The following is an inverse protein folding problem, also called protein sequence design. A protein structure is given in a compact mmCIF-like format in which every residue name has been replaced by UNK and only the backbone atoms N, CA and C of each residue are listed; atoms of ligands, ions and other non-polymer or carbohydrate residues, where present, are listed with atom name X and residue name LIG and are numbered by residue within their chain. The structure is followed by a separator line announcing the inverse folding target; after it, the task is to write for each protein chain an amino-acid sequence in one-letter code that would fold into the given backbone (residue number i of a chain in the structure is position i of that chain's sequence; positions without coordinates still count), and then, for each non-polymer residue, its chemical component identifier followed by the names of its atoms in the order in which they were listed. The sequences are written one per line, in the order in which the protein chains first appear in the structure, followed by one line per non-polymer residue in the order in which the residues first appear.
data_IF_250877237392
#
_entry.id   IF_250877237392
#
_cell.length_a   1.000
_cell.length_b   1.000
_cell.length_c   1.000
_cell.angle_alpha   90.00
_cell.angle_beta   90.00
_cell.angle_gamma   90.00
#
_symmetry.space_group_name_H-M   'P 1'
#
loop_
_entity.id
_entity.type
_entity.pdbx_description
1 polymer ?
#
# COMPACT_ATOMS: atom_id res chain seq x y z
N UNK A 1 -16.15 3.96 -1.92
CA UNK A 1 -17.69 2.97 -2.05
C UNK A 1 -17.53 1.91 -1.02
N UNK A 2 -16.86 0.88 -1.37
CA UNK A 2 -16.97 -0.60 -1.06
C UNK A 2 -16.14 -0.61 -0.02
N UNK A 3 -15.33 0.22 0.84
CA UNK A 3 -14.68 0.58 1.87
C UNK A 3 -15.88 0.61 3.22
N UNK A 4 -16.76 1.69 2.28
CA UNK A 4 -17.78 1.74 3.76
C UNK A 4 -19.22 1.25 3.72
N UNK A 5 -19.07 0.70 2.51
CA UNK A 5 -20.80 -0.78 2.57
C UNK A 5 -19.73 -1.40 3.41
N UNK A 6 -18.77 -2.09 3.35
CA UNK A 6 -17.89 -3.35 3.99
C UNK A 6 -18.09 -2.81 5.74
N UNK A 7 -17.42 -1.31 6.24
CA UNK A 7 -17.62 -0.75 7.58
C UNK A 7 -18.84 -0.84 8.10
N UNK A 8 -19.92 -0.40 7.60
CA UNK A 8 -21.50 -0.39 7.58
C UNK A 8 -21.79 -1.36 7.75
N UNK A 9 -21.79 -2.49 7.22
CA UNK A 9 -22.29 -3.77 6.62
C UNK A 9 -23.30 -4.34 7.67
N UNK A 10 -22.60 -4.23 8.86
CA UNK A 10 -23.95 -4.08 10.11
C UNK A 10 -25.49 -3.41 10.11
N UNK A 11 -25.08 -2.86 9.68
CA UNK A 11 -26.34 -1.53 9.46
C UNK A 11 -26.82 -1.37 8.30
N UNK A 12 -26.35 -1.72 7.40
CA UNK A 12 -26.69 -1.72 5.78
C UNK A 12 -27.43 -2.78 5.07
N UNK A 13 -27.30 -4.17 5.86
CA UNK A 13 -27.58 -5.43 5.46
C UNK A 13 -28.51 -5.57 5.40
N UNK A 14 -29.76 -5.57 5.22
CA UNK A 14 -30.94 -6.24 5.29
C UNK A 14 -32.21 -4.70 5.98
N UNK A 15 -31.14 -3.65 6.24
CA UNK A 15 -31.91 -2.36 6.20
C UNK A 15 -32.35 -2.47 5.00
N UNK A 16 -34.15 -1.94 4.55
CA UNK A 16 -34.21 -1.59 3.51
C UNK A 16 -33.61 -0.63 2.56
N UNK A 17 -34.24 -0.16 1.33
CA UNK A 17 -33.75 0.63 0.80
C UNK A 17 -33.10 1.99 0.98
N UNK A 18 -31.85 2.22 0.74
CA UNK A 18 -31.22 3.19 1.36
C UNK A 18 -30.06 3.97 0.05
N UNK A 19 -29.79 5.29 0.43
CA UNK A 19 -29.19 6.02 -1.04
C UNK A 19 -27.72 6.54 -0.40
N UNK A 20 -27.06 5.99 -1.33
CA UNK A 20 -25.73 6.17 -1.47
C UNK A 20 -25.32 7.85 -2.54
N UNK A 21 -24.51 8.64 -1.06
CA UNK A 21 -24.21 10.23 -2.21
C UNK A 21 -22.58 9.89 -2.54
N UNK A 22 -22.37 10.03 -3.33
CA UNK A 22 -20.83 10.31 -4.11
C UNK A 22 -20.75 11.23 -5.25
N UNK A 23 -19.94 12.30 -5.02
CA UNK A 23 -19.26 13.01 -6.49
C UNK A 23 -18.77 12.16 -7.30
N UNK A 24 -18.97 10.53 -7.74
CA UNK A 24 -17.81 10.14 -8.62
C UNK A 24 -18.93 9.87 -9.15
N UNK A 25 -19.28 10.46 -10.45
CA UNK A 25 -20.31 10.36 -12.01
C UNK A 25 -20.26 9.03 -12.43
N UNK A 26 -19.49 8.43 -12.73
CA UNK A 26 -19.15 7.33 -13.70
C UNK A 26 -19.22 5.95 -12.79
N UNK A 27 -19.87 6.15 -11.78
CA UNK A 27 -20.41 5.11 -10.70
C UNK A 27 -22.26 5.19 -10.37
N UNK A 28 -22.75 6.06 -11.14
CA UNK A 28 -24.24 5.96 -11.52
C UNK A 28 -24.38 4.81 -13.01
N UNK A 29 -23.48 5.47 -13.64
CA UNK A 29 -23.34 4.38 -15.14
C UNK A 29 -23.37 3.10 -15.10
N UNK A 30 -22.33 2.62 -14.08
CA UNK A 30 -21.58 1.41 -13.86
C UNK A 30 -22.41 0.79 -13.23
N UNK A 31 -23.49 1.21 -12.56
CA UNK A 31 -25.00 0.22 -11.80
C UNK A 31 -25.99 -0.08 -12.78
N UNK A 32 -26.06 0.79 -13.83
CA UNK A 32 -27.04 0.76 -14.49
C UNK A 32 -26.86 -0.08 -15.65
N UNK A 33 -25.86 -0.17 -16.28
CA UNK A 33 -24.80 -0.99 -17.27
C UNK A 33 -25.40 -2.37 -17.44
N UNK A 34 -25.79 -2.72 -18.68
CA UNK A 34 -26.26 -4.40 -19.57
C UNK A 34 -24.90 -5.01 -19.81
N UNK A 35 -23.57 -4.58 -19.95
CA UNK A 35 -22.28 -4.43 -20.13
C UNK A 35 -21.26 -4.45 -19.34
N UNK A 36 -21.19 -5.82 -18.72
CA UNK A 36 -20.01 -5.39 -17.35
C UNK A 36 -18.61 -6.46 -18.02
N UNK A 37 -17.58 -5.36 -17.39
CA UNK A 37 -16.29 -6.07 -16.94
C UNK A 37 -16.29 -7.07 -16.33
N UNK A 38 -15.55 -8.27 -16.51
CA UNK A 38 -15.25 -9.48 -15.71
C UNK A 38 -14.67 -8.37 -14.39
N UNK A 39 -13.99 -7.43 -14.26
CA UNK A 39 -13.76 -6.63 -13.28
C UNK A 39 -14.75 -6.23 -12.46
N UNK A 40 -15.57 -5.44 -13.36
CA UNK A 40 -16.60 -4.74 -12.50
C UNK A 40 -17.87 -5.88 -12.11
N UNK A 41 -18.26 -6.93 -12.93
CA UNK A 41 -18.46 -7.93 -12.27
C UNK A 41 -18.37 -8.46 -10.56
N UNK A 42 -17.13 -9.24 -10.46
CA UNK A 42 -16.68 -9.00 -9.29
C UNK A 42 -16.67 -8.29 -7.94
N UNK A 43 -16.98 -6.78 -8.81
CA UNK A 43 -17.36 -5.38 -7.70
C UNK A 43 -18.94 -5.43 -7.63
N UNK A 44 -19.51 -5.58 -8.82
CA UNK A 44 -21.05 -6.02 -8.69
C UNK A 44 -21.50 -6.96 -7.63
N UNK A 45 -21.18 -8.24 -7.94
CA UNK A 45 -21.30 -9.42 -6.75
C UNK A 45 -21.26 -9.00 -5.30
N UNK A 46 -20.23 -8.38 -4.90
CA UNK A 46 -20.28 -7.76 -3.24
C UNK A 46 -21.65 -6.43 -3.12
N UNK A 47 -21.47 -5.48 -4.40
CA UNK A 47 -22.78 -4.86 -4.26
C UNK A 47 -23.88 -5.54 -4.49
N UNK A 48 -24.51 -6.00 -5.24
CA UNK A 48 -25.42 -7.60 -4.84
C UNK A 48 -25.98 -7.51 -3.28
N UNK A 49 -25.20 -7.26 -2.83
CA UNK A 49 -25.48 -8.27 -1.05
C UNK A 49 -26.29 -6.32 -0.59
N UNK A 50 -26.55 -5.52 -1.23
CA UNK A 50 -26.91 -4.53 -0.55
C UNK A 50 -27.94 -3.40 -1.58
N UNK A 51 -29.27 -3.50 -0.84
CA UNK A 51 -30.50 -2.46 -1.42
C UNK A 51 -30.19 -1.04 -1.44
N UNK A 52 -29.22 -0.39 -2.48
CA UNK A 52 -29.11 1.19 -2.63
C UNK A 52 -29.05 1.32 -4.07
N UNK A 53 -29.35 2.94 -4.33
CA UNK A 53 -29.35 3.42 -5.35
C UNK A 53 -28.30 4.42 -5.10
N UNK A 54 -27.45 4.92 -6.31
CA UNK A 54 -26.32 5.98 -6.67
C UNK A 54 -27.32 7.09 -6.63
N UNK A 55 -27.02 7.93 -5.55
CA UNK A 55 -27.40 9.88 -5.93
C UNK A 55 -25.88 11.18 -6.63
N UNK A 56 -25.88 11.30 -7.21
CA UNK A 56 -24.57 12.03 -7.52
C UNK A 56 -24.84 13.25 -7.23
N UNK A 57 -23.68 13.10 -5.99
CA UNK A 57 -24.07 15.06 -5.40
C UNK A 57 -22.27 15.48 -5.46
N UNK A 58 -22.69 17.16 -6.55
CA UNK A 58 -21.05 17.37 -6.74
C UNK A 58 -20.67 17.41 -5.21
N UNK A 59 -19.01 17.84 -5.59
CA UNK A 59 -17.91 17.76 -4.80
C UNK A 59 -18.07 18.94 -3.96
N UNK A 60 -18.45 19.88 -4.10
CA UNK A 60 -18.49 21.62 -3.69
C UNK A 60 -19.86 21.22 -2.81
N UNK A 61 -20.81 20.58 -3.12
CA UNK A 61 -22.04 20.25 -2.10
C UNK A 61 -21.12 18.68 -0.94
N UNK A 62 -20.46 18.21 -1.31
CA UNK A 62 -19.95 17.11 -0.32
C UNK A 62 -19.34 17.01 0.60
N UNK A 63 -19.06 18.90 1.14
CA UNK A 63 -17.59 18.94 1.66
C UNK A 63 -17.44 18.46 3.12
N UNK A 64 -18.24 17.72 3.66
CA UNK A 64 -18.38 16.69 5.39
C UNK A 64 -17.42 15.40 4.80
N UNK A 65 -18.23 14.67 3.35
CA UNK A 65 -17.53 13.62 3.15
C UNK A 65 -16.06 13.99 2.23
N UNK A 66 -15.84 15.24 2.06
CA UNK A 66 -14.33 15.76 1.22
C UNK A 66 -13.73 15.91 2.49
N UNK A 67 -13.75 16.47 3.45
CA UNK A 67 -13.31 16.86 4.71
C UNK A 67 -12.70 15.30 5.25
N UNK A 68 -13.57 14.79 5.34
CA UNK A 68 -13.29 12.96 5.99
C UNK A 68 -12.37 12.11 5.19
N UNK A 69 -12.44 11.97 3.99
CA UNK A 69 -11.64 11.50 3.37
C UNK A 69 -10.21 11.97 2.88
N UNK A 70 -9.83 13.55 2.91
CA UNK A 70 -8.92 14.11 2.75
C UNK A 70 -7.98 14.09 4.27
N UNK A 71 -8.65 13.88 5.48
CA UNK A 71 -7.75 14.17 6.75
C UNK A 71 -6.59 13.39 6.78
N UNK A 72 -5.56 14.20 7.18
CA UNK A 72 -4.10 14.18 6.95
C UNK A 72 -3.52 13.01 7.67
N UNK A 73 -4.60 11.82 8.68
CA UNK A 73 -4.10 11.10 9.15
C UNK A 73 -4.91 9.48 8.59
N UNK A 74 -5.34 9.87 7.20
CA UNK A 74 -6.03 9.14 6.57
C UNK A 74 -5.58 9.20 5.15
N UNK A 75 -4.85 10.61 4.79
CA UNK A 75 -3.93 10.80 3.55
C UNK A 75 -2.89 9.75 3.56
N UNK A 76 -2.57 8.84 2.53
CA UNK A 76 -1.28 8.45 2.13
C UNK A 76 -0.32 9.23 2.48
N UNK A 77 0.81 9.48 3.22
CA UNK A 77 1.76 10.46 3.31
C UNK A 77 2.94 10.12 2.21
N UNK A 78 2.56 11.31 1.16
CA UNK A 78 3.45 11.52 0.11
C UNK A 78 4.97 11.39 0.97
N UNK A 79 5.96 11.30 0.90
CA UNK A 79 7.01 11.18 1.27
C UNK A 79 7.37 12.90 0.43
N UNK A 80 7.26 14.10 0.83
CA UNK A 80 7.94 15.04 0.99
C UNK A 80 9.31 15.11 1.59
N UNK A 81 10.30 14.71 0.69
CA UNK A 81 11.54 14.46 1.25
C UNK A 81 12.52 15.57 2.40
N UNK A 82 11.56 16.36 2.93
CA UNK A 82 12.41 17.16 4.11
C UNK A 82 10.96 17.99 5.47
N UNK A 83 10.57 16.86 5.79
CA UNK A 83 9.96 17.40 7.43
C UNK A 83 10.55 16.30 8.31
N UNK A 84 11.58 17.08 8.79
CA UNK A 84 11.56 16.91 10.52
C UNK A 84 10.23 17.39 11.01
N UNK A 85 9.88 16.40 12.10
CA UNK A 85 9.51 16.86 13.30
C UNK A 85 7.70 16.74 13.08
N UNK A 86 7.55 15.65 13.70
CA UNK A 86 6.97 15.13 14.98
C UNK A 86 6.36 13.77 14.78
N UNK A 87 6.82 13.14 16.21
CA UNK A 87 6.81 11.84 16.38
C UNK A 87 5.19 11.09 15.87
N UNK A 88 5.02 9.77 15.13
CA UNK A 88 4.72 8.66 15.15
C UNK A 88 5.60 7.66 15.29
N UNK A 89 5.23 6.78 16.70
CA UNK A 89 5.56 5.40 17.31
C UNK A 89 6.11 4.79 16.66
N UNK A 90 6.30 4.56 14.99
CA UNK A 90 6.61 3.47 14.33
C UNK A 90 7.42 4.34 13.11
N UNK A 91 8.40 5.32 13.02
CA UNK A 91 9.82 4.97 12.20
C UNK A 91 10.18 3.67 12.90
N UNK A 92 10.69 2.66 12.09
CA UNK A 92 11.54 1.92 11.62
C UNK A 92 13.14 1.91 12.39
N UNK A 93 13.22 1.42 13.58
CA UNK A 93 14.10 1.56 14.94
C UNK A 93 15.33 1.70 13.83
N UNK A 94 16.14 2.63 14.05
CA UNK A 94 17.66 2.92 13.22
C UNK A 94 18.50 1.92 13.07
N UNK A 95 18.77 0.75 13.94
CA UNK A 95 19.11 -0.93 13.92
C UNK A 95 18.84 -1.30 13.34
N UNK A 96 17.42 -1.44 12.54
CA UNK A 96 16.53 -2.23 11.50
C UNK A 96 17.44 -1.76 10.56
N UNK A 97 17.16 -0.68 10.23
CA UNK A 97 18.25 0.17 9.04
C UNK A 97 19.30 -0.22 8.72
N UNK A 98 20.16 0.25 9.57
CA UNK A 98 21.14 -0.19 9.33
C UNK A 98 21.54 -2.16 9.21
N UNK A 99 20.82 -2.87 9.79
CA UNK A 99 20.68 -4.33 9.57
C UNK A 99 20.48 -4.76 8.19
N UNK A 100 19.16 -4.05 8.05
CA UNK A 100 19.52 -3.73 6.46
C UNK A 100 20.41 -3.62 5.38
N UNK A 101 20.71 -2.78 5.70
CA UNK A 101 22.28 -1.93 4.96
C UNK A 101 23.32 -3.05 4.76
N UNK A 102 23.58 -3.79 5.78
CA UNK A 102 24.47 -4.98 5.86
C UNK A 102 24.16 -5.86 5.25
N UNK A 103 22.67 -6.57 5.27
CA UNK A 103 22.06 -7.85 4.65
C UNK A 103 22.05 -7.63 3.04
N UNK A 104 22.38 -6.66 2.05
CA UNK A 104 22.61 -6.50 1.20
C UNK A 104 24.15 -7.34 0.20
N UNK A 105 24.91 -7.06 1.28
CA UNK A 105 26.35 -7.24 0.91
C UNK A 105 25.68 -9.29 0.89
N UNK A 106 24.66 -10.24 1.64
CA UNK A 106 24.52 -11.13 0.97
C UNK A 106 23.63 -11.85 -0.56
N UNK A 107 22.86 -10.55 -0.58
CA UNK A 107 21.95 -10.89 -1.39
C UNK A 107 22.20 -10.20 -2.87
N UNK A 108 22.35 -11.14 -3.81
CA UNK A 108 22.57 -11.36 -5.53
C UNK A 108 21.94 -10.43 -5.98
N UNK A 109 20.69 -10.26 -5.82
CA UNK A 109 19.28 -9.22 -6.27
C UNK A 109 19.40 -8.05 -5.98
N UNK A 110 19.84 -7.78 -4.54
CA UNK A 110 20.24 -6.46 -4.02
C UNK A 110 21.41 -6.01 -4.37
N UNK A 111 22.43 -6.71 -4.71
CA UNK A 111 23.73 -6.02 -5.01
C UNK A 111 23.80 -5.66 -6.67
N UNK A 112 23.09 -6.49 -7.20
CA UNK A 112 22.57 -5.72 -8.58
C UNK A 112 21.73 -4.52 -9.19
N UNK A 113 20.51 -4.50 -7.88
CA UNK A 113 20.11 -3.47 -7.96
C UNK A 113 20.45 -2.20 -7.41
N UNK A 114 21.80 -2.01 -6.28
CA UNK A 114 22.34 -1.30 -5.86
C UNK A 114 23.24 -0.92 -6.78
N UNK A 115 24.19 -1.37 -7.08
CA UNK A 115 24.75 -1.30 -8.52
C UNK A 115 24.62 -0.29 -9.72
N UNK A 116 23.16 -0.86 -10.54
CA UNK A 116 22.07 -0.24 -11.03
C UNK A 116 22.00 1.47 -10.84
N UNK A 117 21.64 1.37 -9.45
CA UNK A 117 20.71 2.38 -8.75
C UNK A 117 21.87 3.41 -8.89
N UNK A 118 23.01 2.95 -8.75
CA UNK A 118 23.95 3.83 -8.28
C UNK A 118 24.95 4.61 -9.92
N UNK A 119 24.01 4.37 -11.22
CA UNK A 119 24.80 4.76 -12.38
C UNK A 119 24.02 3.97 -13.23
N UNK A 120 22.27 4.56 -12.85
CA UNK A 120 21.30 4.31 -14.08
C UNK A 120 22.29 4.25 -15.55
N UNK A 121 21.92 3.64 -16.42
CA UNK A 121 22.05 3.11 -18.07
C UNK A 121 21.26 2.58 -18.62
N UNK A 122 20.89 2.18 -19.40
CA UNK A 122 20.68 0.97 -20.86
C UNK A 122 21.52 0.04 -20.86
N UNK A 123 22.66 0.19 -20.83
CA UNK A 123 23.81 -0.75 -20.41
C UNK A 123 23.77 -1.66 -18.88
N UNK A 124 23.58 -0.54 -18.04
CA UNK A 124 23.29 -1.15 -16.73
C UNK A 124 22.34 -2.12 -16.02
N UNK A 125 21.36 -1.46 -17.20
CA UNK A 125 19.88 -2.04 -17.19
C UNK A 125 20.45 -3.45 -17.92
N UNK A 126 20.46 -3.62 -19.22
CA UNK A 126 20.60 -5.13 -19.55
C UNK A 126 21.50 -6.01 -18.89
N UNK A 127 22.38 -5.78 -18.23
CA UNK A 127 23.33 -6.56 -17.03
C UNK A 127 22.51 -7.20 -16.24
N UNK A 128 21.07 -6.76 -15.69
CA UNK A 128 20.11 -7.10 -14.92
C UNK A 128 19.77 -8.34 -15.08
N UNK A 129 19.33 -9.31 -14.07
CA UNK A 129 18.64 -10.47 -14.35
C UNK A 129 17.13 -10.24 -15.04
N UNK A 130 16.84 -11.22 -15.95
CA UNK A 130 15.60 -10.78 -16.66
C UNK A 130 13.93 -9.95 -15.78
N UNK A 131 14.40 -10.86 -14.17
CA UNK A 131 13.16 -10.36 -13.26
C UNK A 131 13.52 -9.00 -12.95
N UNK A 132 14.89 -8.75 -12.43
CA UNK A 132 14.94 -7.41 -11.95
C UNK A 132 15.09 -6.45 -13.45
N UNK A 133 15.24 -6.42 -14.62
CA UNK A 133 15.47 -5.92 -15.61
C UNK A 133 13.63 -5.35 -16.09
N UNK A 134 12.73 -6.08 -15.69
CA UNK A 134 11.21 -5.96 -16.11
C UNK A 134 10.58 -4.41 -14.79
N UNK A 135 11.39 -4.38 -13.62
CA UNK A 135 10.89 -3.69 -12.77
C UNK A 135 11.64 -2.94 -12.24
N UNK A 136 13.18 -2.63 -13.14
CA UNK A 136 14.63 -1.46 -12.59
C UNK A 136 13.29 -0.44 -12.45
N UNK A 137 12.73 0.06 -13.64
CA UNK A 137 12.34 1.38 -13.38
C UNK A 137 11.41 1.64 -11.64
N UNK A 138 11.09 0.23 -10.62
CA UNK A 138 10.56 0.89 -9.54
C UNK A 138 11.72 1.19 -8.28
N UNK A 139 12.74 0.92 -8.82
CA UNK A 139 13.94 0.89 -7.46
C UNK A 139 14.67 1.94 -7.92
N UNK A 140 15.47 2.60 -6.67
CA UNK A 140 15.41 3.67 -6.99
C UNK A 140 16.98 3.49 -5.58
N UNK A 141 18.08 4.23 -5.74
CA UNK A 141 18.98 3.94 -4.49
C UNK A 141 19.02 5.21 -3.74
N UNK A 142 19.31 5.44 -2.76
CA UNK A 142 19.39 7.10 -1.33
C UNK A 142 20.07 6.50 -0.37
N UNK A 143 21.07 6.84 -0.44
CA UNK A 143 22.33 6.89 0.86
C UNK A 143 22.85 5.36 1.23
N UNK A 144 22.83 4.65 0.28
CA UNK A 144 23.30 3.05 0.41
C UNK A 144 21.38 2.30 0.54
N UNK A 145 20.79 2.84 0.75
CA UNK A 145 19.68 2.11 0.81
C UNK A 145 18.88 2.14 -0.81
N UNK A 146 18.24 1.02 -0.95
CA UNK A 146 17.23 0.43 -1.89
C UNK A 146 15.80 0.86 -1.69
N UNK A 147 15.56 2.01 -2.45
CA UNK A 147 13.70 2.04 -2.45
C UNK A 147 13.43 1.60 -3.31
N UNK A 148 11.49 1.07 -3.11
CA UNK A 148 10.50 0.54 -4.12
C UNK A 148 9.59 1.78 -4.37
N UNK A 149 9.32 1.95 -5.25
CA UNK A 149 7.88 2.69 -5.72
C UNK A 149 7.05 1.95 -6.35
N UNK A 150 6.05 2.03 -6.22
CA UNK A 150 4.63 1.27 -6.66
C UNK A 150 4.08 2.23 -7.50
N UNK A 151 3.43 2.29 -8.88
CA UNK A 151 3.37 3.21 -10.04
C UNK A 151 2.16 3.61 -9.11
N UNK A 152 1.05 2.73 -7.93
CA UNK A 152 -0.26 3.36 -8.15
C UNK A 152 0.06 3.54 -6.98
N UNK A 153 0.57 4.00 -6.21
CA UNK A 153 0.59 4.88 -4.96
C UNK A 153 1.77 5.83 -4.53
N UNK A 154 2.55 5.93 -4.83
CA UNK A 154 3.82 7.13 -4.63
C UNK A 154 4.48 6.91 -3.37
N UNK A 155 4.15 5.45 -2.97
CA UNK A 155 4.37 5.53 -1.56
C UNK A 155 6.25 4.70 -2.03
N UNK A 156 7.08 5.39 -1.27
CA UNK A 156 8.71 5.16 -1.10
C UNK A 156 9.25 3.98 -0.12
N UNK A 157 9.23 2.89 -0.74
CA UNK A 157 9.52 1.61 0.49
C UNK A 157 11.24 1.20 0.38
N UNK A 158 11.66 0.53 1.94
CA UNK A 158 12.84 0.28 2.24
C UNK A 158 12.75 -1.05 1.90
N UNK A 159 13.35 -1.93 0.40
CA UNK A 159 13.45 -2.90 0.08
C UNK A 159 14.30 -3.63 1.37
N UNK A 160 13.72 -5.00 1.70
CA UNK A 160 14.78 -5.67 2.66
C UNK A 160 15.03 -6.74 1.84
N UNK A 161 16.09 -7.17 1.87
CA UNK A 161 16.58 -8.70 1.19
C UNK A 161 16.25 -10.08 1.67
N UNK A 162 16.79 -10.84 0.73
CA UNK A 162 16.20 -12.31 1.27
C UNK A 162 16.83 -12.94 2.32
N UNK A 163 16.90 -12.16 3.37
CA UNK A 163 17.24 -12.39 4.81
C UNK A 163 16.12 -12.71 5.48
N UNK A 164 16.09 -13.97 6.21
CA UNK A 164 15.13 -14.26 6.38
C UNK A 164 15.09 -14.03 8.28
N UNK A 165 15.93 -13.91 8.95
CA UNK A 165 15.86 -13.68 10.26
C UNK A 165 15.70 -11.82 10.72
N UNK A 166 16.24 -11.46 9.46
CA UNK A 166 15.89 -9.76 9.20
C UNK A 166 14.70 -9.31 8.98
N UNK A 167 13.66 -10.18 8.43
CA UNK A 167 12.87 -10.16 7.54
C UNK A 167 10.90 -10.78 9.47
N UNK A 168 12.03 -11.74 9.58
CA UNK A 168 11.32 -11.98 11.11
C UNK A 168 11.23 -10.99 12.08
N UNK A 169 12.80 -10.73 12.24
CA UNK A 169 12.74 -9.11 13.22
C UNK A 169 12.03 -7.99 12.77
N UNK A 170 11.88 -8.02 11.78
CA UNK A 170 10.76 -6.57 11.43
C UNK A 170 9.21 -7.17 11.35
N UNK A 171 8.99 -8.47 11.18
CA UNK A 171 7.78 -8.69 11.35
C UNK A 171 7.38 -8.70 12.54
N UNK A 172 8.07 -8.59 14.01
CA UNK A 172 7.92 -8.79 15.19
C UNK A 172 7.73 -7.69 15.57
N UNK A 173 8.09 -6.61 14.93
CA UNK A 173 8.52 -5.23 15.60
C UNK A 173 7.14 -4.45 15.25
N UNK A 174 6.09 -4.99 14.31
CA UNK A 174 4.87 -4.55 13.78
C UNK A 174 3.40 -5.25 13.99
N UNK A 175 3.84 -6.80 14.65
CA UNK A 175 2.88 -7.83 15.42
C UNK A 175 3.19 -7.40 16.53
N UNK A 176 4.21 -8.41 17.34
CA UNK A 176 4.25 -8.71 18.23
C UNK A 176 4.71 -7.85 19.64
N UNK A 177 5.71 -6.59 19.05
CA UNK A 177 6.24 -5.76 20.12
C UNK A 177 5.05 -5.45 21.16
N UNK A 178 5.71 -5.17 22.14
CA UNK A 178 4.39 -4.70 23.26
C UNK A 178 3.82 -3.28 22.76
N UNK A 179 4.26 -2.61 22.36
CA UNK A 179 4.26 -1.10 21.61
C UNK A 179 3.08 -1.16 20.18
N UNK A 180 3.27 -2.37 19.28
CA UNK A 180 2.62 -3.09 18.31
C UNK A 180 1.11 -2.94 18.55
N UNK A 181 0.63 -3.92 19.74
CA UNK A 181 -0.89 -4.30 19.98
C UNK A 181 -1.83 -5.13 18.96
N UNK A 182 -0.03 -6.40 18.82
CA UNK A 182 -1.11 -7.32 18.17
C UNK A 182 -2.27 -7.02 17.38
N UNK A 183 -1.99 -6.55 16.31
CA UNK A 183 -2.63 -6.33 15.37
C UNK A 183 -2.63 -7.63 13.95
N UNK A 184 -4.12 -7.70 13.91
CA UNK A 184 -4.20 -8.83 13.45
C UNK A 184 -3.46 -9.00 11.80
N UNK A 185 -3.13 -9.80 11.03
CA UNK A 185 -2.98 -10.42 9.64
C UNK A 185 -2.95 -9.20 8.77
N UNK A 186 -4.02 -8.74 8.28
CA UNK A 186 -4.50 -7.27 7.14
C UNK A 186 -3.86 -5.67 7.88
N UNK A 187 -4.07 -5.76 8.95
CA UNK A 187 -3.08 -4.28 9.90
C UNK A 187 -1.83 -4.49 9.86
N UNK A 188 -1.21 -5.84 10.05
CA UNK A 188 0.05 -5.99 9.87
C UNK A 188 0.76 -5.94 8.62
N UNK A 189 0.06 -6.11 7.95
CA UNK A 189 0.47 -5.47 6.49
C UNK A 189 0.50 -4.49 5.88
N UNK A 190 -0.69 -3.76 6.07
CA UNK A 190 -0.89 -2.52 5.82
C UNK A 190 0.16 -1.66 6.17
N UNK A 191 0.77 -1.82 7.92
CA UNK A 191 1.50 -1.33 8.51
C UNK A 191 3.06 -1.86 8.36
N UNK A 192 3.61 -2.79 7.67
CA UNK A 192 4.49 -3.14 7.14
C UNK A 192 4.41 -2.33 5.96
N UNK A 193 3.66 -2.67 5.30
CA UNK A 193 3.65 -2.25 3.48
C UNK A 193 4.17 -0.48 3.29
N UNK A 194 3.69 0.25 4.36
CA UNK A 194 4.15 1.49 4.71
C UNK A 194 5.58 1.73 4.54
N UNK A 195 6.24 1.18 5.14
CA UNK A 195 7.90 1.10 5.62
C UNK A 195 8.60 0.44 4.69
N UNK A 196 8.67 -0.86 4.39
CA UNK A 196 9.11 -2.20 3.81
C UNK A 196 8.80 -2.68 2.69
N UNK A 197 9.18 -3.41 1.88
CA UNK A 197 9.23 -3.72 0.59
C UNK A 197 9.84 -4.94 0.14
N UNK A 198 9.32 -6.43 0.59
CA UNK A 198 10.04 -8.00 -0.15
C UNK A 198 9.38 -8.12 -1.11
N UNK A 199 9.37 -9.41 -1.99
CA UNK A 199 8.88 -10.24 -3.02
C UNK A 199 7.98 -11.01 -1.70
N UNK A 200 6.53 -11.35 -1.99
CA UNK A 200 5.46 -12.01 -1.61
C UNK A 200 5.33 -11.72 -0.15
N UNK A 201 5.71 -10.48 0.51
CA UNK A 201 5.65 -10.00 1.33
C UNK A 201 3.89 -10.29 2.44
N UNK A 202 2.88 -10.63 1.45
CA UNK A 202 1.44 -10.99 2.10
C UNK A 202 1.83 -12.37 2.39
N UNK A 203 2.59 -12.80 1.75
CA UNK A 203 2.99 -14.61 2.26
C UNK A 203 3.10 -14.45 3.21
N UNK A 204 4.60 -13.73 3.74
CA UNK A 204 5.18 -13.68 4.66
C UNK A 204 4.14 -13.36 6.34
N UNK A 205 3.45 -12.68 6.40
CA UNK A 205 2.69 -11.95 7.02
C UNK A 205 1.84 -13.27 7.60
N UNK A 206 2.53 -14.21 8.62
CA UNK A 206 1.51 -15.30 8.93
C UNK A 206 0.92 -14.71 10.22
N UNK A 207 -0.69 -15.09 10.77
CA UNK A 207 -1.07 -14.84 11.84
C UNK A 207 -0.59 -15.27 12.79
#
# INVERSE_FOLDING_TARGET
MKYALAKFRVYLLGSGPFVVYTDHASLRAAVKSSHISQRMARWLSFFAEYDFRVEYKPGRLNVVADALSRRPDYAVKTADANWIGVESVSAPPSSSIDDVKAAYASDADAKQLLSYASAPSDEARRKLTPHLRARAHRYRGHEGLLLYSAVDDDVIRIVVPNDYDLRMRIMYEYHDAPTAGHPGREKTYVLLTRDFYWNHQYKCVNA
#
